data_IF_788583066196
#
_entry.id   IF_788583066196
#
_cell.length_a   1.000
_cell.length_b   1.000
_cell.length_c   1.000
_cell.angle_alpha   90.00
_cell.angle_beta   90.00
_cell.angle_gamma   90.00
#
_symmetry.space_group_name_H-M   'P 1'
#
loop_
_entity.id
_entity.type
_entity.pdbx_description
1 polymer ?
#
# COMPACT_ATOMS: atom_id res chain seq x y z
N UNK A 1 -34.37 22.13 -1.72
CA UNK A 1 -33.87 20.46 -2.34
C UNK A 1 -32.99 20.82 -2.27
N UNK A 2 -31.68 21.19 -1.56
CA UNK A 2 -29.93 21.64 -1.74
C UNK A 2 -29.52 19.82 -1.93
N UNK A 3 -29.02 19.93 -3.89
CA UNK A 3 -28.40 18.47 -4.22
C UNK A 3 -27.30 18.83 -3.76
N UNK A 4 -26.67 17.86 -2.98
CA UNK A 4 -25.00 17.42 -2.49
C UNK A 4 -24.42 17.36 -3.91
N UNK A 5 -24.11 18.00 -3.78
CA UNK A 5 -22.83 17.76 -5.08
C UNK A 5 -21.81 17.43 -4.79
N UNK A 6 -21.52 16.17 -3.98
CA UNK A 6 -20.29 15.36 -3.31
C UNK A 6 -19.75 14.30 -4.35
N UNK A 7 -19.21 14.75 -5.50
CA UNK A 7 -18.76 13.58 -6.45
C UNK A 7 -18.29 11.87 -5.71
N UNK A 8 -18.91 11.71 -4.04
CA UNK A 8 -18.21 10.85 -3.77
C UNK A 8 -16.40 10.31 -3.50
N UNK A 9 -16.06 10.98 -3.91
CA UNK A 9 -14.60 11.35 -4.47
C UNK A 9 -13.58 12.40 -3.35
N UNK A 10 -14.47 12.92 -2.30
CA UNK A 10 -13.85 13.45 -1.32
C UNK A 10 -13.15 13.53 0.03
N UNK A 11 -13.65 11.84 0.12
CA UNK A 11 -12.69 10.77 1.19
C UNK A 11 -11.18 10.84 0.10
N UNK A 12 -10.74 10.60 -1.15
CA UNK A 12 -9.80 10.80 -1.98
C UNK A 12 -8.72 11.71 -1.85
N UNK A 13 -9.79 12.88 -2.47
CA UNK A 13 -9.02 14.28 -2.22
C UNK A 13 -7.91 14.35 -1.05
N UNK A 14 -9.17 14.23 0.48
CA UNK A 14 -8.55 14.48 1.75
C UNK A 14 -7.22 13.52 1.76
N UNK A 15 -7.31 11.89 1.60
CA UNK A 15 -6.33 11.35 1.90
C UNK A 15 -5.02 12.28 0.94
N UNK A 16 -4.79 13.20 0.02
CA UNK A 16 -4.04 13.35 -0.97
C UNK A 16 -3.47 14.41 -0.49
N UNK A 17 -4.73 15.81 0.51
CA UNK A 17 -4.36 16.51 1.20
C UNK A 17 -3.32 16.61 2.38
N UNK A 18 -2.84 15.54 1.99
CA UNK A 18 -1.57 15.79 3.53
C UNK A 18 -0.22 16.71 3.22
N UNK A 19 -0.80 18.19 3.58
CA UNK A 19 -0.24 19.13 3.19
C UNK A 19 0.82 18.87 3.99
N UNK A 20 2.53 18.86 3.23
CA UNK A 20 3.41 19.11 3.25
C UNK A 20 4.03 19.52 4.91
N UNK A 21 3.98 18.82 6.31
CA UNK A 21 4.08 19.12 7.26
C UNK A 21 6.00 19.00 6.93
N UNK A 22 7.04 19.60 7.17
CA UNK A 22 8.65 19.33 7.39
C UNK A 22 9.25 18.81 8.05
N UNK A 23 8.42 18.17 9.68
CA UNK A 23 8.72 17.21 10.52
C UNK A 23 8.54 16.19 9.28
N UNK A 24 7.76 15.64 8.43
CA UNK A 24 6.92 14.45 7.45
C UNK A 24 7.81 14.13 6.67
N UNK A 25 9.05 14.83 6.63
CA UNK A 25 10.26 15.10 5.70
C UNK A 25 10.89 14.13 6.07
N UNK A 26 11.10 12.63 6.87
CA UNK A 26 11.61 11.59 6.60
C UNK A 26 11.64 10.98 5.33
N UNK A 27 12.21 10.56 4.77
CA UNK A 27 11.99 9.90 3.22
C UNK A 27 11.41 8.43 3.77
N UNK A 28 10.14 8.34 3.09
CA UNK A 28 9.08 7.44 3.30
C UNK A 28 9.67 6.17 2.92
N UNK A 29 11.26 5.68 2.24
CA UNK A 29 11.22 4.25 2.71
C UNK A 29 11.97 4.15 4.39
N UNK A 30 13.14 4.98 4.00
CA UNK A 30 13.43 5.06 5.75
C UNK A 30 12.72 4.91 7.34
N UNK A 31 10.71 5.30 6.79
CA UNK A 31 9.95 4.98 7.60
C UNK A 31 9.32 3.68 7.54
N UNK A 32 9.00 3.49 6.47
CA UNK A 32 8.26 2.23 6.04
C UNK A 32 9.77 0.98 6.37
N UNK A 33 11.21 0.94 6.09
CA UNK A 33 12.07 0.11 6.86
C UNK A 33 11.99 0.20 8.38
N UNK A 34 11.92 1.40 9.05
CA UNK A 34 11.62 1.32 10.64
C UNK A 34 10.63 0.48 11.14
N UNK A 35 9.42 0.69 10.68
CA UNK A 35 8.03 0.13 10.54
C UNK A 35 8.02 -1.64 10.70
N UNK A 36 8.61 -2.09 9.57
CA UNK A 36 8.96 -3.30 9.20
C UNK A 36 10.25 -3.79 9.78
N UNK A 37 10.62 -3.59 10.66
CA UNK A 37 11.98 -4.11 11.26
C UNK A 37 12.05 -4.59 12.15
N UNK A 38 10.94 -4.97 13.04
CA UNK A 38 10.58 -6.18 14.07
C UNK A 38 10.24 -7.13 13.84
N UNK A 39 10.28 -7.82 14.24
CA UNK A 39 9.36 -9.23 14.54
C UNK A 39 7.80 -9.30 13.84
N UNK A 40 7.28 -8.45 14.58
CA UNK A 40 5.82 -8.20 14.00
C UNK A 40 5.52 -7.76 12.71
N UNK A 41 6.65 -7.09 12.44
CA UNK A 41 6.70 -5.94 11.09
C UNK A 41 6.77 -7.15 9.68
N UNK A 42 8.14 -8.25 10.09
CA UNK A 42 8.78 -9.33 9.53
C UNK A 42 7.28 -10.04 8.93
N UNK A 43 6.48 -10.42 10.03
CA UNK A 43 5.49 -11.39 10.05
C UNK A 43 4.42 -10.45 8.90
N UNK A 44 4.03 -9.49 9.27
CA UNK A 44 3.13 -8.65 9.11
C UNK A 44 3.19 -8.42 6.99
N UNK A 45 4.47 -8.32 6.85
CA UNK A 45 4.73 -8.30 5.10
C UNK A 45 4.91 -10.01 4.66
N UNK A 46 4.94 -10.62 5.82
CA UNK A 46 5.45 -12.20 4.92
C UNK A 46 3.68 -12.24 4.85
N UNK A 47 2.99 -11.78 5.94
CA UNK A 47 1.46 -12.36 5.64
C UNK A 47 0.81 -11.61 4.60
N UNK A 48 1.34 -10.59 3.97
CA UNK A 48 0.69 -10.16 2.93
C UNK A 48 1.19 -10.67 1.79
N UNK A 49 2.31 -10.46 1.79
CA UNK A 49 2.80 -11.47 0.29
C UNK A 49 2.17 -12.57 0.11
N UNK A 50 1.96 -13.81 1.62
CA UNK A 50 1.07 -15.05 1.33
C UNK A 50 -0.16 -14.74 1.09
N UNK A 51 -1.03 -13.98 1.24
CA UNK A 51 -2.41 -13.38 0.91
C UNK A 51 -2.18 -12.85 -0.67
N UNK A 52 -1.55 -12.41 -1.04
CA UNK A 52 -1.38 -11.61 -2.40
C UNK A 52 -0.33 -12.11 -3.53
N UNK A 53 1.03 -12.02 -3.44
CA UNK A 53 1.98 -12.43 -4.15
C UNK A 53 2.08 -13.77 -4.42
N UNK A 54 2.07 -14.79 -3.38
CA UNK A 54 1.48 -16.04 -3.55
C UNK A 54 0.22 -16.57 -3.91
N UNK A 55 -0.61 -15.71 -3.83
CA UNK A 55 -1.79 -16.68 -4.02
C UNK A 55 -2.40 -16.64 -5.78
N UNK A 56 -2.33 -18.17 -5.71
CA UNK A 56 -3.01 -18.61 -6.84
C UNK A 56 -4.26 -18.47 -7.02
N UNK A 57 -4.40 -18.03 -8.35
CA UNK A 57 -5.82 -17.82 -9.20
C UNK A 57 -6.37 -19.39 -9.89
N UNK A 58 -7.37 -19.72 -10.17
CA UNK A 58 -7.74 -20.77 -11.07
C UNK A 58 -7.89 -20.43 -11.98
N UNK A 59 -7.51 -21.37 -13.80
CA UNK A 59 -7.47 -20.80 -14.89
C UNK A 59 -8.99 -19.88 -15.28
N UNK A 60 -10.18 -20.25 -14.41
CA UNK A 60 -11.27 -19.98 -14.39
C UNK A 60 -11.75 -18.58 -13.74
N UNK A 61 -11.01 -18.10 -13.57
CA UNK A 61 -10.88 -17.20 -12.27
C UNK A 61 -11.65 -15.75 -13.34
N UNK A 62 -13.23 -14.88 -12.51
CA UNK A 62 -13.23 -13.92 -13.14
C UNK A 62 -12.80 -12.37 -13.33
N UNK A 63 -12.45 -11.94 -14.50
CA UNK A 63 -11.88 -10.90 -14.67
C UNK A 63 -11.37 -9.54 -13.55
N UNK A 64 -12.80 -9.72 -12.77
CA UNK A 64 -13.08 -8.72 -11.84
C UNK A 64 -11.80 -8.89 -10.53
N UNK A 65 -11.64 -10.40 -9.97
CA UNK A 65 -10.66 -10.83 -8.80
C UNK A 65 -9.36 -10.91 -9.25
N UNK A 66 -8.89 -11.24 -10.87
CA UNK A 66 -7.61 -10.70 -11.43
C UNK A 66 -7.02 -9.55 -11.07
N UNK A 67 -8.11 -8.85 -11.66
CA UNK A 67 -7.42 -7.13 -11.70
C UNK A 67 -7.44 -6.74 -10.34
N UNK A 68 -8.70 -6.94 -9.27
CA UNK A 68 -8.16 -7.00 -7.91
C UNK A 68 -7.15 -7.30 -7.22
N UNK A 69 -6.78 -8.62 -7.48
CA UNK A 69 -5.24 -9.26 -6.78
C UNK A 69 -4.39 -8.54 -7.17
N UNK A 70 -4.29 -8.28 -8.63
CA UNK A 70 -3.36 -7.56 -9.41
C UNK A 70 -3.30 -5.70 -8.69
N UNK A 71 -4.10 -5.60 -8.58
CA UNK A 71 -3.73 -4.21 -7.53
C UNK A 71 -3.08 -4.41 -6.10
N UNK A 72 -3.91 -5.84 -5.36
CA UNK A 72 -2.90 -5.74 -4.22
C UNK A 72 -1.89 -6.28 -4.39
N UNK A 73 -1.01 -7.39 -5.77
CA UNK A 73 0.12 -7.56 -5.18
C UNK A 73 1.11 -6.34 -5.91
N UNK A 74 0.58 -5.15 -6.43
CA UNK A 74 1.19 -3.59 -6.92
C UNK A 74 1.72 -3.50 -5.47
N UNK A 75 0.54 -3.00 -4.87
CA UNK A 75 0.91 -2.51 -3.48
C UNK A 75 1.85 -2.69 -2.82
N UNK A 76 1.38 -4.38 -2.41
CA UNK A 76 2.03 -4.70 -1.23
C UNK A 76 3.77 -5.10 -2.06
N UNK A 77 4.00 -5.45 -3.52
CA UNK A 77 5.19 -5.03 -4.04
C UNK A 77 5.86 -3.45 -3.75
N UNK A 78 5.10 -2.76 -4.06
CA UNK A 78 5.75 -1.34 -3.74
C UNK A 78 6.23 -1.28 -1.96
N UNK A 79 5.19 -1.46 -1.34
CA UNK A 79 5.87 -1.64 -0.13
C UNK A 79 6.75 -2.37 0.07
N UNK A 80 7.04 -3.83 -0.04
CA UNK A 80 8.43 -4.05 -0.03
C UNK A 80 9.60 -3.22 -0.97
N UNK A 81 9.23 -2.72 -1.78
CA UNK A 81 10.12 -1.76 -2.58
C UNK A 81 10.95 -1.08 -1.29
N UNK A 82 9.78 0.06 -1.21
CA UNK A 82 10.11 1.10 0.44
C UNK A 82 11.11 0.44 1.31
N UNK A 83 10.73 -0.95 1.71
CA UNK A 83 11.31 -1.47 2.97
C UNK A 83 12.97 -1.55 2.54
N UNK A 84 12.87 -2.39 1.37
CA UNK A 84 14.42 -2.47 0.84
C UNK A 84 14.96 -1.08 0.79
N UNK A 85 14.69 0.00 0.06
CA UNK A 85 15.47 1.48 -0.31
C UNK A 85 15.44 1.94 0.91
N UNK A 86 14.77 1.96 2.04
CA UNK A 86 14.84 2.59 3.45
C UNK A 86 16.02 1.93 4.04
N UNK A 87 16.00 0.32 4.12
CA UNK A 87 17.16 -0.57 4.79
C UNK A 87 18.12 -0.27 3.76
N UNK A 88 18.78 0.10 2.99
CA UNK A 88 19.93 0.24 2.01
C UNK A 88 20.09 1.69 2.10
N UNK A 89 19.32 2.35 2.74
CA UNK A 89 19.55 4.24 2.99
C UNK A 89 19.88 4.74 1.55
N UNK A 90 19.27 4.39 0.40
CA UNK A 90 18.60 4.81 -0.56
C UNK A 90 17.37 5.30 -1.26
#
# INVERSE_FOLDING_TARGET
MQRNNDPGWSWFEKAMDHTEDPQIQEDIPARFARCFSGEDGEAALSHLAEMTLARPLGANAHNGILRHLEGQRYLVSYIMGLVRQGREGK
#
